data_IF_663445157979
#
_entry.id   IF_663445157979
#
_cell.length_a   1.000
_cell.length_b   1.000
_cell.length_c   1.000
_cell.angle_alpha   90.00
_cell.angle_beta   90.00
_cell.angle_gamma   90.00
#
_symmetry.space_group_name_H-M   'P 1'
#
loop_
_entity.id
_entity.type
_entity.pdbx_description
1 polymer ?
#
# COMPACT_ATOMS: atom_id res chain seq x y z
N UNK A 1 -0.05 26.86 6.86
CA UNK A 1 1.18 25.63 6.23
C UNK A 1 0.46 24.92 6.81
N UNK A 2 0.16 23.70 5.13
CA UNK A 2 -0.32 22.42 5.38
C UNK A 2 0.70 21.58 6.12
N UNK A 3 0.29 20.55 6.98
CA UNK A 3 1.20 19.87 7.43
C UNK A 3 0.58 18.33 6.35
N UNK A 4 2.01 17.68 5.95
CA UNK A 4 1.48 16.65 5.18
C UNK A 4 1.73 15.09 5.85
N UNK A 5 1.22 14.01 6.12
CA UNK A 5 1.43 12.93 6.66
C UNK A 5 1.87 12.22 5.57
N UNK A 6 3.16 11.43 6.33
CA UNK A 6 3.47 10.33 5.62
C UNK A 6 4.15 9.22 6.30
N UNK A 7 3.95 8.23 5.55
CA UNK A 7 4.07 6.54 6.24
C UNK A 7 5.03 5.41 5.37
N UNK A 8 5.32 4.62 6.88
CA UNK A 8 6.24 3.91 5.98
C UNK A 8 5.84 2.76 5.37
N UNK A 9 5.96 2.61 3.74
CA UNK A 9 5.18 1.30 3.42
C UNK A 9 6.05 0.58 2.84
N UNK A 10 6.21 -0.69 3.51
CA UNK A 10 6.86 -2.29 3.61
C UNK A 10 6.79 -3.07 2.16
N UNK A 11 7.71 -3.68 1.59
CA UNK A 11 7.35 -3.49 0.30
C UNK A 11 7.98 -5.16 0.27
N UNK A 12 6.51 -6.64 -0.05
CA UNK A 12 6.76 -7.65 -0.20
C UNK A 12 7.90 -7.90 -1.19
N UNK A 13 8.07 -9.08 -1.01
CA UNK A 13 9.66 -9.48 -1.91
C UNK A 13 8.85 -9.97 -3.31
N UNK A 14 7.83 -10.00 -3.44
CA UNK A 14 7.43 -10.53 -4.72
C UNK A 14 7.74 -9.06 -5.52
N UNK A 15 7.30 -7.69 -4.95
CA UNK A 15 7.21 -6.70 -5.37
C UNK A 15 8.60 -5.73 -5.28
N UNK A 16 9.60 -6.12 -5.27
CA UNK A 16 10.58 -5.39 -4.94
C UNK A 16 11.20 -5.39 -6.18
N UNK A 17 11.06 -6.09 -6.77
CA UNK A 17 12.04 -6.02 -8.00
C UNK A 17 11.30 -4.66 -8.89
N UNK A 18 10.08 -4.49 -8.94
CA UNK A 18 9.04 -3.65 -9.78
C UNK A 18 9.57 -2.28 -8.86
N UNK A 19 9.87 -2.33 -7.87
CA UNK A 19 10.00 -1.47 -7.20
C UNK A 19 12.18 -0.76 -6.94
N UNK A 20 12.54 -1.25 -7.52
CA UNK A 20 13.99 -1.01 -7.72
C UNK A 20 14.60 -1.92 -6.32
N UNK A 21 14.30 -2.80 -5.85
CA UNK A 21 14.50 -3.64 -4.88
C UNK A 21 14.43 -3.47 -3.59
N UNK A 22 13.83 -1.79 -3.15
CA UNK A 22 13.43 -1.68 -1.71
C UNK A 22 13.05 -2.40 -0.95
N UNK A 23 12.98 -2.52 0.30
CA UNK A 23 12.67 -3.57 1.20
C UNK A 23 11.14 -1.99 1.81
N UNK A 24 11.53 -1.13 1.99
CA UNK A 24 10.49 0.07 2.58
C UNK A 24 10.47 1.47 1.56
N UNK A 25 9.31 2.06 1.54
CA UNK A 25 9.61 3.60 1.01
C UNK A 25 8.62 4.51 1.89
N UNK A 26 9.07 5.63 2.10
CA UNK A 26 8.19 6.58 2.95
C UNK A 26 7.17 7.19 1.55
N UNK A 27 6.27 7.38 1.55
CA UNK A 27 5.05 7.91 0.85
C UNK A 27 4.21 8.95 1.85
N UNK A 28 3.86 10.26 0.87
CA UNK A 28 3.20 10.52 1.22
C UNK A 28 1.58 10.63 1.07
N UNK A 29 0.39 10.79 2.24
CA UNK A 29 -1.16 10.75 1.82
C UNK A 29 -1.59 10.40 3.39
N UNK A 30 -3.05 10.86 3.68
CA UNK A 30 -3.99 11.36 4.34
C UNK A 30 -4.89 10.07 4.09
N UNK A 31 -4.54 8.76 3.76
CA UNK A 31 -5.87 7.84 3.47
C UNK A 31 -4.62 6.20 2.98
N UNK A 32 -5.01 5.38 2.93
CA UNK A 32 -4.46 4.39 2.74
C UNK A 32 -4.15 4.26 1.39
N UNK A 33 -5.74 4.69 0.61
CA UNK A 33 -5.93 5.43 -0.99
C UNK A 33 -4.82 6.23 -1.78
N UNK A 34 -4.93 7.44 -0.87
CA UNK A 34 -3.67 8.57 -1.41
C UNK A 34 -2.64 7.93 -1.45
N UNK A 35 -1.65 7.07 -0.42
CA UNK A 35 -0.51 6.49 -0.11
C UNK A 35 -0.61 5.35 -1.18
N UNK A 36 -1.31 4.73 -1.86
CA UNK A 36 -1.07 3.49 -2.61
C UNK A 36 -1.19 4.08 -4.13
N UNK A 37 -1.96 5.63 -4.20
CA UNK A 37 -1.74 6.71 -5.77
C UNK A 37 -0.99 6.92 -5.69
N UNK A 38 0.10 7.98 -4.75
CA UNK A 38 1.73 8.14 -4.86
C UNK A 38 2.26 7.45 -5.17
N UNK A 39 2.42 5.99 -4.26
CA UNK A 39 2.96 5.14 -4.54
C UNK A 39 3.43 4.52 -5.94
N UNK A 40 2.06 4.06 -6.74
CA UNK A 40 1.70 3.48 -7.94
C UNK A 40 2.09 4.67 -8.84
N UNK A 41 1.90 5.83 -8.64
CA UNK A 41 2.41 7.15 -9.85
C UNK A 41 3.67 6.90 -9.71
N UNK A 42 5.00 6.46 -8.95
CA UNK A 42 6.26 6.70 -8.92
C UNK A 42 7.04 5.20 -9.55
N UNK A 43 5.79 4.40 -8.98
CA UNK A 43 6.25 3.05 -9.48
C UNK A 43 4.92 2.28 -10.06
N UNK A 44 4.55 2.42 -11.27
CA UNK A 44 3.88 1.66 -11.78
C UNK A 44 3.80 0.90 -12.18
N UNK A 45 4.49 -0.12 -12.30
CA UNK A 45 4.61 -1.26 -12.54
C UNK A 45 4.00 -2.13 -11.54
N UNK A 46 4.12 -1.92 -10.35
CA UNK A 46 2.98 -2.28 -9.15
C UNK A 46 1.37 -1.95 -9.34
N UNK A 47 1.35 -0.69 -10.00
CA UNK A 47 -0.36 -0.65 -10.03
C UNK A 47 -1.15 -1.65 -10.14
N UNK A 48 -0.92 -2.29 -11.13
CA UNK A 48 -2.29 -3.78 -11.24
C UNK A 48 -1.75 -4.62 -10.15
N UNK A 49 -1.10 -4.52 -9.93
CA UNK A 49 -0.70 -5.64 -8.38
C UNK A 49 -1.19 -4.99 -7.13
N UNK A 50 -1.59 -3.88 -7.19
CA UNK A 50 -2.23 -3.35 -5.72
C UNK A 50 -3.55 -2.88 -5.88
N UNK A 51 -4.30 -2.47 -7.43
CA UNK A 51 -5.30 -1.93 -7.56
C UNK A 51 -5.84 -2.41 -8.86
N UNK A 52 -7.47 -2.41 -8.26
CA UNK A 52 -8.39 -2.91 -9.53
C UNK A 52 -8.32 -1.96 -10.40
N UNK A 53 -8.61 -1.75 -11.50
CA UNK A 53 -8.40 -0.76 -12.25
C UNK A 53 -9.54 0.51 -11.92
N UNK A 54 -10.70 -0.02 -11.22
CA UNK A 54 -11.45 1.50 -10.80
C UNK A 54 -10.63 1.80 -9.67
N UNK A 55 -9.53 1.68 -9.16
CA UNK A 55 -8.98 2.15 -7.95
C UNK A 55 -9.02 1.52 -6.46
N UNK A 56 -9.72 0.12 -6.69
CA UNK A 56 -10.38 -0.31 -5.16
C UNK A 56 -8.98 -0.94 -4.82
N UNK A 57 -8.58 -1.69 -3.79
CA UNK A 57 -7.72 -2.49 -3.58
C UNK A 57 -7.83 -3.91 -4.22
N UNK A 58 -6.32 -4.64 -4.49
CA UNK A 58 -6.86 -6.22 -5.33
C UNK A 58 -7.54 -6.77 -4.50
N UNK A 59 -7.64 -7.67 -4.97
CA UNK A 59 -8.89 -8.51 -3.46
C UNK A 59 -7.67 -9.64 -3.36
N UNK A 60 -6.60 -10.47 -3.46
CA UNK A 60 -5.72 -10.73 -3.16
C UNK A 60 -4.52 -9.93 -2.46
N UNK A 61 -4.76 -9.02 -2.16
CA UNK A 61 -4.10 -7.60 -1.45
C UNK A 61 -4.69 -7.57 -0.30
N UNK A 62 -3.52 -7.56 0.70
CA UNK A 62 -3.65 -7.69 2.43
C UNK A 62 -3.07 -6.23 2.47
N UNK A 63 -3.73 -5.33 2.96
CA UNK A 63 -3.10 -4.38 3.58
C UNK A 63 -3.32 -3.69 5.10
N UNK A 64 -2.03 -3.19 5.67
CA UNK A 64 -2.26 -3.52 7.26
C UNK A 64 -1.50 -2.08 7.31
N UNK A 65 -2.12 -0.74 8.49
CA UNK A 65 -2.02 0.21 9.04
C UNK A 65 -1.21 -0.44 10.15
N UNK A 66 0.05 -0.01 10.43
CA UNK A 66 0.50 -0.88 12.31
C UNK A 66 0.11 -2.59 12.14
N UNK A 67 -1.19 -2.49 13.01
CA UNK A 67 -1.08 -3.81 12.64
C UNK A 67 -2.62 -4.30 12.45
N UNK A 68 -3.72 -3.41 12.03
CA UNK A 68 -4.80 -3.09 12.14
C UNK A 68 -5.15 -3.69 10.17
N UNK A 69 -5.84 -4.61 10.18
CA UNK A 69 -6.33 -4.45 8.44
C UNK A 69 -7.17 -3.33 8.08
N UNK A 70 -6.82 -3.04 6.45
CA UNK A 70 -7.47 -2.06 6.23
C UNK A 70 -8.91 -2.10 6.00
N UNK A 71 -9.24 -3.29 5.62
CA UNK A 71 -10.85 -3.86 5.38
C UNK A 71 -11.59 -3.46 6.71
N UNK A 72 -10.90 -3.41 8.13
CA UNK A 72 -11.64 -3.31 9.04
C UNK A 72 -11.73 -1.92 9.24
N UNK A 73 -11.33 -0.82 9.06
CA UNK A 73 -10.86 0.57 9.41
C UNK A 73 -10.99 1.48 8.25
N UNK A 74 -11.98 1.09 7.11
CA UNK A 74 -12.23 1.84 6.14
C UNK A 74 -11.80 1.88 4.66
N UNK A 75 -10.97 0.38 4.49
CA UNK A 75 -10.50 0.08 3.11
C UNK A 75 -9.56 1.62 2.70
N UNK A 76 -9.61 1.72 1.16
CA UNK A 76 -9.54 2.75 0.81
C UNK A 76 -9.28 4.34 1.61
N UNK A 77 -10.33 4.32 1.87
CA UNK A 77 -10.47 5.47 3.00
C UNK A 77 -9.99 5.52 4.49
N UNK A 78 -9.36 4.26 4.51
CA UNK A 78 -8.19 4.38 6.00
C UNK A 78 -7.47 5.57 6.57
N UNK A 79 -7.50 6.28 7.30
CA UNK A 79 -6.94 7.00 7.60
C UNK A 79 -5.35 6.52 8.13
N UNK A 80 -4.38 7.47 7.52
CA UNK A 80 -3.20 7.51 7.82
C UNK A 80 -1.84 8.88 8.27
N UNK A 81 -1.60 8.57 9.53
CA UNK A 81 -1.59 9.39 10.58
C UNK A 81 0.22 9.25 10.17
N UNK A 82 0.81 10.63 10.61
CA UNK A 82 2.52 10.57 10.18
C UNK A 82 3.08 9.88 11.07
N UNK A 83 3.52 8.50 10.25
CA UNK A 83 5.08 7.90 11.10
C UNK A 83 4.15 6.53 11.21
N UNK A 84 2.67 6.45 10.77
CA UNK A 84 2.28 5.14 10.45
C UNK A 84 2.93 3.85 9.29
N UNK A 85 3.11 2.36 9.66
CA UNK A 85 3.70 1.84 9.02
C UNK A 85 2.75 0.98 8.00
N UNK A 86 2.84 0.94 6.75
CA UNK A 86 1.68 0.51 5.95
C UNK A 86 2.56 -0.96 5.51
N UNK A 87 1.85 -2.22 5.64
CA UNK A 87 2.32 -3.58 5.33
C UNK A 87 1.33 -4.10 3.96
N UNK A 88 2.42 -4.14 2.82
CA UNK A 88 1.69 -5.09 1.63
C UNK A 88 2.12 -6.15 1.91
N UNK A 89 0.80 -7.49 2.02
CA UNK A 89 1.05 -8.49 1.90
C UNK A 89 0.11 -8.77 1.00
N UNK A 90 0.48 -9.51 -0.10
CA UNK A 90 0.00 -9.90 -1.46
C UNK A 90 -0.37 -11.59 -0.71
N UNK A 91 -1.82 -11.96 -0.95
CA UNK A 91 -2.29 -12.93 -0.72
C UNK A 91 -2.10 -13.83 -2.24
N UNK A 92 -1.60 -15.19 -2.38
CA UNK A 92 -2.15 -16.36 -3.47
C UNK A 92 -2.83 -16.94 -3.88
N UNK A 93 -3.92 -16.89 -4.57
CA UNK A 93 -4.65 -17.97 -4.87
C UNK A 93 -3.81 -19.63 -4.70
N UNK A 94 -4.84 -20.52 -3.81
CA UNK A 94 -4.28 -21.73 -3.65
C UNK A 94 -2.90 -21.88 -3.09
N UNK A 95 -2.88 -20.53 -2.08
CA UNK A 95 -1.37 -20.93 -1.47
C UNK A 95 -0.11 -20.77 -1.74
N UNK A 96 0.07 -20.53 -2.89
CA UNK A 96 1.33 -21.01 -3.92
C UNK A 96 1.66 -19.43 -4.37
N UNK A 97 2.66 -19.09 -4.30
CA UNK A 97 3.72 -18.36 -4.74
C UNK A 97 4.22 -18.78 -6.72
#
# INVERSE_FOLDING_TARGET
ERRVMTALVRIPTVLRPAMGGDTAVTVEGDTVGEVLDHLTTSHPDVKSQLLNADGTLHRFLNVYVNDDDVRYIGGVDAPVSNGDEITLLPAVAGGTL
#
